data_IF_366661187878
#
_entry.id   IF_366661187878
#
_cell.length_a   1.000
_cell.length_b   1.000
_cell.length_c   1.000
_cell.angle_alpha   90.00
_cell.angle_beta   90.00
_cell.angle_gamma   90.00
#
_symmetry.space_group_name_H-M   'P 1'
#
loop_
_entity.id
_entity.type
_entity.pdbx_description
1 polymer ?
#
# COMPACT_ATOMS: atom_id res chain seq x y z
N UNK A 1 13.58 -1.96 -8.76
CA UNK A 1 15.00 -1.59 -8.72
C UNK A 1 15.40 -1.71 -7.07
N UNK A 2 16.64 -1.96 -6.91
CA UNK A 2 17.19 -1.85 -5.22
C UNK A 2 16.77 -0.61 -4.70
N UNK A 3 16.67 0.55 -5.50
CA UNK A 3 16.56 1.86 -4.99
C UNK A 3 15.06 2.14 -4.61
N UNK A 4 14.09 1.32 -4.83
CA UNK A 4 12.59 1.95 -4.03
C UNK A 4 11.90 0.70 -3.14
N UNK A 5 12.77 0.60 -2.03
CA UNK A 5 12.08 -0.62 -0.74
C UNK A 5 10.82 0.66 -0.25
N UNK A 6 10.08 -0.50 0.17
CA UNK A 6 8.62 0.09 0.64
C UNK A 6 8.35 -0.35 1.81
N UNK A 7 7.38 0.34 2.83
CA UNK A 7 6.66 -0.72 4.08
C UNK A 7 5.68 -1.53 3.21
N UNK A 8 6.12 -3.19 3.49
CA UNK A 8 5.21 -4.07 3.19
C UNK A 8 3.61 -4.32 3.97
N UNK A 9 3.18 -5.67 3.70
CA UNK A 9 2.42 -5.73 4.70
C UNK A 9 2.90 -6.15 5.66
N UNK A 10 1.56 -5.91 6.72
CA UNK A 10 2.39 -6.15 8.08
C UNK A 10 1.56 -7.33 8.38
N UNK A 11 2.26 -8.10 9.52
CA UNK A 11 1.70 -9.54 9.80
C UNK A 11 2.03 -9.26 11.43
N UNK A 12 1.02 -9.62 11.98
CA UNK A 12 0.28 -9.88 13.31
C UNK A 12 1.13 -11.32 14.11
N UNK A 13 1.29 -11.24 14.96
CA UNK A 13 2.27 -12.51 15.52
C UNK A 13 0.91 -13.34 15.71
N UNK A 14 0.74 -14.69 15.61
CA UNK A 14 -0.32 -15.06 16.08
C UNK A 14 -0.24 -16.13 17.09
N UNK A 15 -1.04 -16.09 18.00
CA UNK A 15 -0.95 -17.09 19.48
C UNK A 15 -0.88 -18.66 18.95
N UNK A 16 0.37 -19.22 19.01
CA UNK A 16 0.66 -20.33 19.26
C UNK A 16 -0.45 -21.48 20.01
N UNK A 17 -0.93 -22.28 19.12
CA UNK A 17 -1.74 -23.17 19.62
C UNK A 17 -3.20 -24.01 18.94
N UNK A 18 -3.88 -25.04 19.40
CA UNK A 18 -5.40 -25.45 18.68
C UNK A 18 -6.19 -24.87 19.23
N UNK A 19 -6.71 -23.93 18.57
CA UNK A 19 -8.19 -22.70 18.69
C UNK A 19 -9.26 -23.42 18.29
N UNK A 20 -10.51 -23.50 18.91
CA UNK A 20 -11.44 -23.58 18.80
C UNK A 20 -12.45 -22.43 18.27
N UNK A 21 -13.58 -22.55 17.54
CA UNK A 21 -14.32 -21.08 17.14
C UNK A 21 -13.92 -19.94 16.82
N UNK A 22 -12.47 -20.16 16.02
CA UNK A 22 -12.33 -19.31 15.32
C UNK A 22 -12.51 -18.58 14.20
N UNK A 23 -12.66 -17.45 14.03
CA UNK A 23 -13.47 -16.40 12.55
C UNK A 23 -12.30 -15.49 11.77
N UNK A 24 -12.79 -16.18 10.45
CA UNK A 24 -11.65 -15.63 9.70
C UNK A 24 -11.97 -14.67 8.73
N UNK A 25 -11.96 -13.64 8.88
CA UNK A 25 -12.19 -12.48 7.97
C UNK A 25 -11.19 -12.16 7.41
N UNK A 26 -11.43 -11.99 6.10
CA UNK A 26 -10.38 -11.06 5.07
C UNK A 26 -11.42 -10.64 3.96
N UNK A 27 -10.62 -9.63 3.30
CA UNK A 27 -10.66 -8.20 2.73
C UNK A 27 -10.69 -8.60 0.89
N UNK A 28 -11.76 -9.23 0.47
CA UNK A 28 -11.72 -9.47 -0.88
C UNK A 28 -11.18 -8.40 -1.89
N UNK A 29 -10.17 -8.78 -2.15
CA UNK A 29 -9.25 -7.66 -3.12
C UNK A 29 -8.99 -6.78 -2.85
N UNK A 30 -8.36 -6.56 -1.65
CA UNK A 30 -7.72 -5.23 -0.87
C UNK A 30 -7.46 -4.24 -1.78
N UNK A 31 -6.13 -4.44 -2.00
CA UNK A 31 -5.40 -3.52 -2.99
C UNK A 31 -6.21 -3.22 -3.79
N UNK A 32 -7.05 -4.09 -5.41
CA UNK A 32 -7.71 -3.16 -6.05
C UNK A 32 -8.67 -2.67 -5.70
N UNK A 33 -9.29 -2.77 -4.49
CA UNK A 33 -10.47 -1.83 -3.82
C UNK A 33 -10.11 -0.75 -3.81
N UNK A 34 -8.91 -0.67 -3.40
CA UNK A 34 -8.40 0.89 -2.65
C UNK A 34 -7.85 1.73 -4.08
N UNK A 35 -7.67 0.94 -5.37
CA UNK A 35 -6.99 1.44 -6.46
C UNK A 35 -8.32 2.22 -6.65
N UNK A 36 -9.58 1.60 -6.84
CA UNK A 36 -10.85 1.94 -6.84
C UNK A 36 -11.72 3.15 -6.51
N UNK A 37 -11.51 2.70 -4.83
CA UNK A 37 -11.84 3.37 -4.40
C UNK A 37 -11.29 4.88 -3.66
N UNK A 38 -10.03 5.30 -4.01
CA UNK A 38 -9.03 6.30 -4.31
C UNK A 38 -8.75 6.98 -5.67
N UNK A 39 -9.80 6.29 -6.67
CA UNK A 39 -9.00 6.35 -7.94
C UNK A 39 -7.98 6.53 -8.23
N UNK A 40 -6.94 5.61 -7.22
CA UNK A 40 -5.85 5.77 -7.20
C UNK A 40 -4.66 5.34 -9.10
N UNK A 41 -4.29 6.69 -9.63
CA UNK A 41 -3.81 6.55 -10.60
C UNK A 41 -3.13 7.80 -10.89
N UNK A 42 -2.21 7.75 -11.77
CA UNK A 42 -1.39 8.38 -11.68
C UNK A 42 -1.56 10.21 -12.35
N UNK A 43 -2.54 10.11 -13.41
CA UNK A 43 -2.84 11.49 -14.14
C UNK A 43 -4.38 11.80 -12.94
N UNK A 44 -4.50 11.00 -12.05
CA UNK A 44 -5.56 11.46 -10.71
C UNK A 44 -4.56 11.91 -9.38
N UNK A 45 -3.75 11.89 -9.19
CA UNK A 45 -2.76 11.52 -7.76
C UNK A 45 -2.11 13.23 -8.17
N UNK A 46 -2.74 13.68 -6.70
CA UNK A 46 -2.26 15.27 -6.56
C UNK A 46 -0.97 15.39 -5.41
N UNK A 47 -1.06 14.62 -4.89
CA UNK A 47 -0.20 14.24 -3.69
C UNK A 47 -0.90 14.71 -2.16
N UNK A 48 0.63 14.90 -1.51
CA UNK A 48 -0.02 16.05 -0.37
C UNK A 48 -1.11 16.94 0.01
N UNK A 49 -1.01 17.73 1.36
CA UNK A 49 -2.29 18.79 1.15
C UNK A 49 -1.19 19.97 0.53
N UNK A 50 0.13 20.31 0.83
CA UNK A 50 0.72 20.98 0.18
C UNK A 50 0.50 20.99 -1.48
N UNK A 51 0.85 19.97 -1.79
CA UNK A 51 0.79 19.73 -3.28
C UNK A 51 -0.78 20.14 -3.78
N UNK A 52 -1.86 20.07 -3.22
CA UNK A 52 -3.29 20.40 -3.04
C UNK A 52 -3.04 21.79 -3.46
N UNK A 53 -2.64 22.20 -2.42
CA UNK A 53 -2.84 24.18 -2.12
C UNK A 53 -2.27 24.30 -3.27
N UNK A 54 -1.46 24.22 -3.82
CA UNK A 54 -0.64 24.45 -5.08
C UNK A 54 -1.35 24.23 -6.86
N UNK A 55 -2.33 22.94 -6.33
CA UNK A 55 -3.07 22.49 -7.57
C UNK A 55 -4.08 23.57 -7.65
N UNK A 56 -4.88 22.99 -8.93
CA UNK A 56 -5.88 24.21 -9.12
C UNK A 56 -7.24 23.48 -8.50
N UNK A 57 -6.99 22.49 -7.64
CA UNK A 57 -8.21 21.69 -7.44
C UNK A 57 -8.56 22.08 -5.94
N UNK A 58 -9.78 21.57 -5.53
CA UNK A 58 -9.97 22.39 -3.72
C UNK A 58 -10.52 20.39 -3.06
N UNK A 59 -10.53 20.41 -1.81
CA UNK A 59 -10.52 19.30 -1.63
C UNK A 59 -12.02 18.49 -1.78
N UNK A 60 -12.64 19.57 -2.09
CA UNK A 60 -14.05 19.26 -2.23
C UNK A 60 -14.05 18.31 -3.59
N UNK A 61 -12.93 18.74 -4.22
CA UNK A 61 -12.70 17.89 -6.19
C UNK A 61 -12.30 16.36 -5.43
N UNK A 62 -11.99 16.04 -4.07
CA UNK A 62 -10.89 14.98 -4.21
C UNK A 62 -11.34 13.99 -3.32
N UNK A 63 -11.08 12.41 -3.47
CA UNK A 63 -10.83 11.76 -2.77
C UNK A 63 -9.73 11.57 -1.54
N UNK A 64 -9.41 10.93 -0.46
CA UNK A 64 -8.08 10.75 -0.23
C UNK A 64 -7.61 9.59 0.77
N UNK A 65 -6.31 8.97 1.06
CA UNK A 65 -6.28 8.08 1.65
C UNK A 65 -4.84 8.62 2.55
N UNK A 66 -4.25 7.47 2.76
CA UNK A 66 -3.10 8.18 4.22
C UNK A 66 -1.45 7.05 3.41
N UNK A 67 -0.81 7.45 3.71
CA UNK A 67 0.40 7.50 3.23
C UNK A 67 1.46 7.96 4.36
N UNK A 68 2.82 7.41 4.30
CA UNK A 68 3.90 7.66 4.93
C UNK A 68 4.93 8.76 4.76
N UNK A 69 5.12 9.34 4.62
CA UNK A 69 6.34 10.22 3.63
C UNK A 69 7.29 10.28 3.96
N UNK A 70 8.40 9.54 5.21
CA UNK A 70 9.20 9.31 5.51
C UNK A 70 10.13 8.56 4.79
N UNK A 71 11.34 8.84 4.74
CA UNK A 71 12.12 7.98 3.09
C UNK A 71 12.57 6.94 3.63
N UNK A 72 12.86 6.05 3.21
CA UNK A 72 13.79 4.45 3.29
C UNK A 72 14.94 4.96 3.56
N UNK A 73 16.22 4.50 4.68
CA UNK A 73 17.57 4.82 4.83
C UNK A 73 18.17 3.41 4.07
N UNK A 74 18.60 3.42 3.23
CA UNK A 74 20.05 2.59 2.37
C UNK A 74 21.18 3.04 3.07
N UNK A 75 21.72 1.66 4.15
CA UNK A 75 22.57 1.42 4.40
C UNK A 75 24.34 1.58 3.97
N UNK A 76 25.23 2.17 3.71
CA UNK A 76 26.87 1.87 3.37
C UNK A 76 27.35 0.39 4.17
N UNK A 77 28.40 -0.02 3.48
CA UNK A 77 29.10 -1.39 3.52
C UNK A 77 29.39 -1.05 5.17
N UNK A 78 28.36 -1.91 6.05
CA UNK A 78 28.82 -2.03 7.46
C UNK A 78 28.94 -0.65 8.41
N UNK A 79 28.00 -0.17 7.72
CA UNK A 79 27.16 1.11 8.56
C UNK A 79 26.17 0.64 9.41
N UNK A 80 26.59 0.89 11.51
CA UNK A 80 25.61 0.32 12.16
C UNK A 80 24.29 1.34 11.93
N UNK A 81 22.80 0.19 12.10
CA UNK A 81 21.73 0.56 11.52
C UNK A 81 20.99 1.23 12.87
N UNK A 82 21.24 1.19 14.37
CA UNK A 82 20.22 1.22 15.34
C UNK A 82 20.38 2.51 15.59
N UNK A 83 21.13 3.66 15.25
CA UNK A 83 20.96 4.97 14.96
C UNK A 83 19.74 5.65 14.33
N UNK A 84 19.22 4.49 13.13
CA UNK A 84 18.28 5.39 12.37
C UNK A 84 17.08 5.11 12.85
N UNK A 85 16.65 4.22 14.03
CA UNK A 85 15.19 3.79 14.33
C UNK A 85 14.27 4.98 15.90
N UNK A 86 14.96 6.04 15.40
CA UNK A 86 14.44 7.66 16.18
C UNK A 86 13.23 8.15 15.74
N UNK A 87 12.69 7.53 14.82
CA UNK A 87 11.46 7.75 13.85
C UNK A 87 11.86 8.82 12.71
N UNK A 88 13.11 9.04 11.99
CA UNK A 88 13.21 9.60 10.82
C UNK A 88 12.92 9.18 9.40
N UNK A 89 12.99 7.90 9.86
CA UNK A 89 13.19 6.93 8.55
C UNK A 89 11.49 5.92 9.00
N UNK A 90 10.74 5.47 7.63
CA UNK A 90 10.19 4.81 7.99
C UNK A 90 10.67 3.01 7.65
N UNK A 91 11.91 2.81 7.23
CA UNK A 91 12.54 1.41 6.76
C UNK A 91 13.85 1.66 6.94
N UNK A 92 14.67 0.90 7.14
CA UNK A 92 16.15 1.24 7.56
C UNK A 92 16.06 -0.62 6.73
N UNK A 93 17.24 -0.63 5.59
CA UNK A 93 17.85 -1.76 4.75
C UNK A 93 18.88 -1.35 4.02
N UNK A 94 19.54 -2.77 4.27
CA UNK A 94 20.96 -2.89 3.93
C UNK A 94 21.05 -3.14 2.71
N UNK A 95 21.14 -3.05 1.58
CA UNK A 95 21.37 -3.24 0.50
C UNK A 95 22.36 -4.23 0.03
N UNK A 96 23.28 -4.32 0.73
CA UNK A 96 24.83 -5.29 0.75
C UNK A 96 24.22 -6.64 1.45
N UNK A 97 23.50 -6.65 1.96
CA UNK A 97 22.90 -8.02 2.66
C UNK A 97 21.48 -7.84 2.14
N UNK A 98 20.84 -7.86 1.43
CA UNK A 98 19.24 -7.35 1.18
C UNK A 98 18.46 -8.14 1.91
N UNK A 99 18.54 -6.83 3.30
CA UNK A 99 17.56 -7.39 4.14
C UNK A 99 17.01 -5.99 4.79
N UNK A 100 15.67 -6.17 5.22
CA UNK A 100 15.23 -5.03 6.07
C UNK A 100 15.56 -5.47 7.56
N UNK A 101 16.38 -4.43 7.89
CA UNK A 101 16.91 -4.02 8.83
C UNK A 101 15.92 -3.73 10.71
N UNK A 102 15.27 -3.02 10.10
CA UNK A 102 14.06 -2.35 11.25
C UNK A 102 13.20 -1.53 10.23
N UNK A 103 11.74 -1.94 10.64
CA UNK A 103 10.59 -1.01 9.91
C UNK A 103 9.90 0.16 11.11
N UNK A 104 9.10 1.29 10.28
CA UNK A 104 8.42 1.65 12.13
C UNK A 104 7.23 0.94 12.47
N UNK A 105 6.89 -0.75 11.91
CA UNK A 105 6.26 -1.57 12.34
C UNK A 105 7.01 -1.83 13.94
N UNK A 106 7.86 -1.86 14.20
CA UNK A 106 8.67 -2.45 15.44
C UNK A 106 8.72 -0.95 15.89
N UNK A 107 8.52 -0.23 15.99
CA UNK A 107 8.63 0.60 16.72
C UNK A 107 7.44 1.59 16.88
N UNK A 108 7.12 3.33 16.92
CA UNK A 108 5.83 3.66 16.84
C UNK A 108 4.85 3.46 15.66
N UNK A 109 5.32 2.71 14.83
CA UNK A 109 4.51 2.35 13.98
C UNK A 109 4.40 3.25 12.34
N UNK A 110 3.59 3.35 11.76
CA UNK A 110 3.62 4.83 10.61
C UNK A 110 3.15 5.77 10.75
N UNK A 111 3.55 6.64 10.30
CA UNK A 111 2.58 8.40 10.09
C UNK A 111 2.16 8.24 9.39
N UNK A 112 0.91 8.75 9.45
CA UNK A 112 -0.31 8.60 8.63
C UNK A 112 -0.38 10.44 8.27
N UNK A 113 -0.32 10.29 6.73
CA UNK A 113 -0.07 12.19 6.20
C UNK A 113 -1.11 11.86 5.21
N UNK A 114 -2.13 12.92 4.84
CA UNK A 114 -3.38 12.64 3.82
C UNK A 114 -2.40 12.30 2.32
N UNK A 115 -3.10 11.86 1.37
CA UNK A 115 -2.67 11.79 0.51
C UNK A 115 -3.94 11.91 -0.40
N UNK A 116 -3.82 13.02 -1.59
CA UNK A 116 -5.27 13.18 -2.31
C UNK A 116 -5.17 13.35 -3.53
N UNK A 117 -6.27 11.96 -4.22
CA UNK A 117 -6.27 11.69 -5.40
C UNK A 117 -7.91 12.22 -5.95
N UNK A 118 -7.71 13.01 -7.16
CA UNK A 118 -9.17 13.27 -8.25
C UNK A 118 -10.71 12.32 -7.65
N UNK A 119 -11.51 12.98 -7.21
CA UNK A 119 -12.36 12.33 -7.22
C UNK A 119 -13.15 11.70 -9.03
N UNK A 120 -14.08 10.55 -8.75
CA UNK A 120 -14.13 9.76 -9.97
C UNK A 120 -15.00 10.73 -10.80
N UNK A 121 -15.75 11.30 -10.73
CA UNK A 121 -16.42 12.57 -11.64
C UNK A 121 -16.08 13.58 -12.03
N UNK A 122 -14.67 13.95 -11.19
CA UNK A 122 -13.59 15.11 -11.91
C UNK A 122 -13.36 14.25 -12.93
N UNK A 123 -12.73 13.61 -12.73
CA UNK A 123 -11.78 12.66 -13.63
C UNK A 123 -11.52 11.11 -13.41
N UNK A 124 -11.96 10.20 -14.06
CA UNK A 124 -11.81 9.12 -13.83
C UNK A 124 -10.27 8.19 -14.51
N UNK A 125 -9.54 7.73 -13.47
CA UNK A 125 -8.52 7.12 -13.33
C UNK A 125 -8.38 6.13 -14.57
N UNK A 126 -7.03 5.98 -15.53
CA UNK A 126 -6.66 4.81 -15.97
C UNK A 126 -6.68 3.39 -15.45
N UNK A 127 -6.33 3.29 -14.32
CA UNK A 127 -5.55 2.31 -13.77
C UNK A 127 -7.47 1.42 -12.87
N UNK A 128 -7.92 2.72 -12.78
CA UNK A 128 -9.20 2.61 -12.00
C UNK A 128 -10.21 1.80 -12.65
N UNK A 129 -10.32 2.50 -13.79
CA UNK A 129 -10.70 1.76 -15.32
C UNK A 129 -10.51 0.43 -15.44
N UNK A 130 -8.96 -0.11 -15.34
CA UNK A 130 -8.92 -1.15 -15.98
C UNK A 130 -8.63 -2.13 -14.40
N UNK A 131 -8.82 -1.96 -13.53
CA UNK A 131 -9.47 -2.57 -12.17
C UNK A 131 -10.63 -3.12 -12.14
N UNK A 132 -11.56 -1.94 -12.47
CA UNK A 132 -12.93 -2.51 -12.75
C UNK A 132 -12.91 -3.15 -13.41
N UNK A 133 -13.22 -3.23 -15.15
CA UNK A 133 -12.68 -4.27 -16.17
C UNK A 133 -12.28 -5.86 -15.87
N UNK A 134 -11.27 -5.98 -14.55
CA UNK A 134 -10.68 -7.12 -14.35
C UNK A 134 -11.82 -7.56 -13.39
N UNK A 135 -12.20 -6.63 -12.17
CA UNK A 135 -13.08 -6.83 -11.20
C UNK A 135 -14.20 -7.67 -12.11
N UNK A 136 -14.80 -7.28 -12.64
CA UNK A 136 -16.31 -7.55 -13.67
C UNK A 136 -15.94 -9.25 -14.28
N UNK A 137 -14.71 -9.01 -14.80
CA UNK A 137 -14.35 -9.99 -15.49
C UNK A 137 -14.02 -11.34 -13.92
N UNK A 138 -13.48 -11.25 -13.32
CA UNK A 138 -13.34 -11.99 -12.20
C UNK A 138 -14.83 -12.07 -12.04
N UNK A 139 -15.67 -11.25 -11.35
CA UNK A 139 -17.09 -11.99 -11.41
C UNK A 139 -17.69 -12.76 -12.09
N UNK A 140 -17.75 -12.32 -13.57
CA UNK A 140 -18.49 -13.08 -14.25
C UNK A 140 -17.82 -14.39 -14.32
N UNK A 141 -16.95 -14.85 -14.00
CA UNK A 141 -16.57 -16.51 -13.99
C UNK A 141 -16.13 -16.44 -12.67
N UNK A 142 -16.62 -16.32 -11.32
CA UNK A 142 -16.47 -16.75 -10.70
C UNK A 142 -16.83 -17.78 -10.26
N UNK A 143 -17.15 -19.19 -9.55
CA UNK A 143 -17.68 -20.08 -9.22
C UNK A 143 -17.72 -21.09 -10.26
N UNK A 144 -17.04 -20.78 -11.84
CA UNK A 144 -16.95 -21.60 -13.06
C UNK A 144 -15.26 -21.73 -12.98
N UNK A 145 -15.01 -23.69 -13.63
CA UNK A 145 -14.39 -23.99 -14.34
C UNK A 145 -12.78 -22.69 -14.91
N UNK A 146 -13.28 -21.80 -15.19
CA UNK A 146 -12.34 -21.14 -15.55
C UNK A 146 -11.59 -19.93 -14.79
N UNK A 147 -12.54 -20.14 -13.62
CA UNK A 147 -12.18 -18.90 -12.36
C UNK A 147 -11.13 -20.50 -11.15
N UNK A 148 -10.64 -21.28 -11.61
CA UNK A 148 -10.30 -22.66 -10.63
C UNK A 148 -8.92 -22.25 -10.86
N UNK A 149 -8.47 -22.52 -9.35
CA UNK A 149 -7.18 -22.73 -8.70
C UNK A 149 -6.27 -23.66 -9.65
N UNK A 150 -5.43 -23.04 -10.79
CA UNK A 150 -4.75 -24.37 -11.25
C UNK A 150 -3.22 -24.26 -10.72
N UNK A 151 -3.65 -25.12 -9.56
CA UNK A 151 -2.21 -25.45 -8.81
C UNK A 151 -2.12 -26.82 -9.60
N UNK A 152 -1.16 -26.67 -10.67
CA UNK A 152 -0.76 -28.23 -11.21
C UNK A 152 0.16 -28.24 -9.73
N UNK A 153 -0.53 -29.66 -8.94
CA UNK A 153 -0.69 -30.72 -8.25
C UNK A 153 1.09 -31.47 -9.01
#
# INVERSE_FOLDING_TARGET
>A
PAEYKYLGAHVETPTAGVNQNVVYIDVSSMYPSFILTLNASLETTIGTRDDLRESEYTEDDCVWGYIDTRPVKHLDKGEPWQQYTDGQYKVVYDPHAPATKWSCDDGAGPRYEKVYFLAHDVQKGFLTECVEELIDLKNQYRGTSLYGSTKRV
#
